data_IF_148220181586
#
_entry.id   IF_148220181586
#
_cell.length_a   1.000
_cell.length_b   1.000
_cell.length_c   1.000
_cell.angle_alpha   90.00
_cell.angle_beta   90.00
_cell.angle_gamma   90.00
#
_symmetry.space_group_name_H-M   'P 1'
#
loop_
_entity.id
_entity.type
_entity.pdbx_description
1 polymer ?
#
# COMPACT_ATOMS: atom_id res chain seq x y z
N UNK A 1 -11.96 0.91 10.03
CA UNK A 1 -11.62 2.07 9.75
C UNK A 1 -10.32 2.39 9.60
N UNK A 2 -9.37 3.26 9.04
CA UNK A 2 -8.06 3.31 9.58
C UNK A 2 -7.66 5.24 9.23
N UNK A 3 -8.11 5.94 10.02
CA UNK A 3 -7.77 7.19 10.28
C UNK A 3 -6.34 7.26 10.09
N UNK A 4 -5.38 7.75 9.36
CA UNK A 4 -4.32 8.48 9.27
C UNK A 4 -4.00 9.59 8.97
N UNK A 5 -2.54 10.00 9.20
CA UNK A 5 -2.19 11.60 8.82
C UNK A 5 -0.50 11.33 7.69
N UNK A 6 -1.25 11.80 6.78
CA UNK A 6 0.09 11.91 5.92
C UNK A 6 0.79 13.44 5.61
N UNK A 7 2.52 12.95 5.68
CA UNK A 7 2.54 14.42 5.27
C UNK A 7 3.86 13.74 4.26
N UNK A 8 3.69 14.68 3.26
CA UNK A 8 4.76 14.92 2.11
C UNK A 8 6.16 15.55 2.19
N UNK A 9 7.07 15.33 2.28
CA UNK A 9 8.69 15.56 2.60
C UNK A 9 8.87 15.75 1.14
N UNK A 10 8.72 17.50 0.64
CA UNK A 10 9.09 18.25 -0.17
C UNK A 10 10.20 18.14 -0.55
N UNK A 11 10.85 17.30 -1.66
CA UNK A 11 12.20 17.49 -2.41
C UNK A 11 12.33 18.16 -4.08
N UNK A 12 12.47 19.35 -3.92
CA UNK A 12 12.07 20.17 -4.81
C UNK A 12 13.57 19.76 -6.28
N UNK A 13 13.18 19.32 -7.05
CA UNK A 13 13.66 18.95 -8.52
C UNK A 13 14.26 17.47 -8.36
N UNK A 14 13.39 16.92 -7.11
CA UNK A 14 14.69 15.56 -7.13
C UNK A 14 13.03 14.62 -7.81
N UNK A 15 13.59 13.60 -8.92
CA UNK A 15 12.76 12.21 -9.02
C UNK A 15 12.00 11.24 -8.20
N UNK A 16 12.92 11.80 -7.01
CA UNK A 16 12.32 10.85 -5.11
C UNK A 16 11.72 11.50 -4.72
N UNK A 17 10.20 10.71 -4.52
CA UNK A 17 8.87 11.41 -3.42
C UNK A 17 9.02 10.70 -2.15
N UNK A 18 9.10 10.95 -1.36
CA UNK A 18 9.03 10.68 0.10
C UNK A 18 7.81 10.97 0.71
N UNK A 19 7.38 9.99 1.70
CA UNK A 19 6.00 10.65 2.79
C UNK A 19 6.54 9.63 3.87
N UNK A 20 6.09 10.34 4.80
CA UNK A 20 5.87 9.38 6.02
C UNK A 20 3.90 9.59 6.68
N UNK A 21 3.83 8.32 7.06
CA UNK A 21 2.14 8.16 7.54
C UNK A 21 2.10 7.75 8.62
N UNK A 22 1.65 8.24 9.59
CA UNK A 22 1.24 7.74 10.73
C UNK A 22 -0.82 7.48 11.17
N UNK A 23 -0.69 6.24 11.26
CA UNK A 23 -2.35 5.74 11.91
C UNK A 23 -2.52 5.10 12.69
N UNK A 24 -3.86 4.61 12.57
CA UNK A 24 -4.61 3.27 13.32
C UNK A 24 -5.83 3.06 12.55
N UNK A 25 -5.37 1.72 12.69
CA UNK A 25 -6.48 0.62 11.90
C UNK A 25 -7.50 0.00 13.56
N UNK A 26 -8.60 0.54 13.30
CA UNK A 26 -9.56 0.65 14.16
C UNK A 26 -10.62 -0.74 14.10
N UNK A 27 -10.63 -1.16 14.97
CA UNK A 27 -11.65 -2.70 14.89
C UNK A 27 -13.56 -2.49 14.70
N UNK A 28 -13.23 -1.84 13.69
CA UNK A 28 -15.24 -1.57 13.07
C UNK A 28 -15.25 -2.67 12.11
N UNK A 29 -14.61 -3.38 11.83
CA UNK A 29 -15.30 -4.66 10.72
C UNK A 29 -16.47 -5.33 11.60
N UNK A 30 -16.59 -6.88 10.82
CA UNK A 30 -17.12 -7.94 11.61
C UNK A 30 -16.32 -8.86 12.29
N UNK A 31 -16.92 -9.32 12.78
CA UNK A 31 -15.90 -10.70 13.55
C UNK A 31 -15.45 -11.69 12.89
N UNK A 32 -14.12 -11.86 12.86
CA UNK A 32 -13.20 -12.50 11.81
C UNK A 32 -12.91 -11.95 10.84
N UNK A 33 -12.84 -10.62 10.50
CA UNK A 33 -12.46 -9.26 9.21
C UNK A 33 -11.72 -8.52 10.29
N UNK A 34 -12.26 -7.63 11.26
CA UNK A 34 -11.54 -6.92 12.34
C UNK A 34 -9.79 -7.61 12.76
N UNK A 35 -9.12 -7.12 13.22
CA UNK A 35 -8.19 -7.92 13.99
C UNK A 35 -8.66 -7.36 14.96
N UNK A 36 -7.65 -7.75 16.57
CA UNK A 36 -7.95 -7.89 17.89
C UNK A 36 -7.45 -5.98 18.02
N UNK A 37 -8.33 -5.29 18.55
CA UNK A 37 -8.04 -4.01 19.55
C UNK A 37 -7.86 -3.04 18.36
N UNK A 38 -7.11 -1.91 18.71
CA UNK A 38 -6.49 -0.63 17.84
C UNK A 38 -5.15 -1.31 17.38
N UNK A 39 -4.89 -1.23 16.27
CA UNK A 39 -2.96 -1.22 15.66
C UNK A 39 -2.95 -0.07 14.96
N UNK A 40 -2.00 0.69 15.81
CA UNK A 40 -1.31 1.79 15.02
C UNK A 40 -0.24 1.46 14.22
N UNK A 41 -0.31 2.15 13.46
CA UNK A 41 1.18 1.59 12.66
C UNK A 41 1.63 2.83 12.09
N UNK A 42 3.23 2.99 10.87
CA UNK A 42 3.97 4.39 10.11
C UNK A 42 4.51 3.52 9.64
N UNK A 43 4.34 3.79 8.31
CA UNK A 43 4.41 3.68 6.94
C UNK A 43 5.20 4.84 6.22
N UNK A 44 6.05 4.30 5.40
CA UNK A 44 7.27 5.33 4.73
C UNK A 44 7.27 4.96 3.42
N UNK A 45 6.55 5.18 2.62
CA UNK A 45 5.99 5.35 1.37
C UNK A 45 7.13 6.10 0.53
N UNK A 46 7.63 5.58 -0.20
CA UNK A 46 8.61 6.45 -1.46
C UNK A 46 8.35 5.86 -2.94
N UNK A 47 8.87 6.86 -3.40
CA UNK A 47 8.98 6.45 -5.34
C UNK A 47 9.90 7.05 -5.98
N UNK A 48 10.43 6.51 -6.88
CA UNK A 48 11.48 7.26 -7.56
C UNK A 48 11.04 6.85 -9.62
N UNK A 49 11.20 7.69 -10.12
CA UNK A 49 11.03 8.60 -11.40
C UNK A 49 11.99 7.56 -12.43
N UNK A 50 12.26 6.79 -12.86
CA UNK A 50 13.18 5.79 -13.54
C UNK A 50 13.26 6.74 -15.23
N UNK A 51 12.33 7.07 -15.84
CA UNK A 51 11.69 7.76 -17.39
C UNK A 51 11.08 7.09 -17.92
N UNK A 52 10.79 7.34 -19.24
CA UNK A 52 10.54 6.85 -20.10
C UNK A 52 9.06 6.28 -19.77
N UNK A 53 8.59 6.45 -18.50
CA UNK A 53 7.10 6.11 -18.02
C UNK A 53 7.55 4.78 -16.80
N UNK A 54 8.61 4.68 -16.71
CA UNK A 54 9.24 3.80 -15.74
C UNK A 54 9.20 4.80 -13.93
N UNK A 55 8.80 3.82 -13.05
CA UNK A 55 8.51 4.13 -11.34
C UNK A 55 9.09 2.65 -10.69
N UNK A 56 9.69 3.06 -9.61
CA UNK A 56 10.28 2.06 -8.84
C UNK A 56 9.53 2.75 -7.51
N UNK A 57 8.80 1.93 -6.43
CA UNK A 57 7.81 2.27 -5.72
C UNK A 57 8.05 1.28 -4.82
N UNK A 58 8.20 2.04 -3.16
CA UNK A 58 8.20 1.42 -1.97
C UNK A 58 7.70 1.90 -1.01
N UNK A 59 7.06 0.47 -0.30
CA UNK A 59 6.60 1.08 1.19
C UNK A 59 7.45 0.52 2.32
N UNK A 60 7.89 0.95 3.38
CA UNK A 60 8.50 0.60 4.61
C UNK A 60 7.23 0.91 5.69
N UNK A 61 6.78 -0.39 6.20
CA UNK A 61 5.82 -0.29 7.26
C UNK A 61 5.66 -0.98 8.66
N UNK A 62 5.72 -0.48 9.59
CA UNK A 62 6.15 -0.88 11.22
C UNK A 62 3.80 -1.33 11.43
N UNK A 63 3.71 -2.44 11.78
CA UNK A 63 2.28 -2.57 12.33
C UNK A 63 2.91 -2.62 14.00
N UNK A 64 1.75 -2.16 14.70
CA UNK A 64 2.13 -2.70 15.94
C UNK A 64 0.94 -2.69 16.95
N UNK A 65 0.32 -3.82 17.45
CA UNK A 65 -0.45 -4.93 18.00
C UNK A 65 -0.58 -5.46 19.20
N UNK A 66 -0.73 -4.37 19.98
CA UNK A 66 -0.51 -4.56 21.59
C UNK A 66 -1.09 -5.43 22.41
N UNK A 67 -2.35 -6.56 21.96
CA UNK A 67 -3.21 -6.89 22.56
C UNK A 67 -2.90 -8.57 21.92
N UNK A 68 -1.66 -8.28 20.84
CA UNK A 68 -1.29 -9.41 20.31
C UNK A 68 -0.24 -10.76 20.97
N UNK A 69 -0.21 -11.88 20.83
CA UNK A 69 0.99 -12.49 20.90
C UNK A 69 2.11 -12.14 20.05
N UNK A 70 1.93 -11.42 18.67
CA UNK A 70 3.10 -11.21 17.90
C UNK A 70 2.60 -9.60 18.17
N UNK A 71 3.62 -8.66 18.81
CA UNK A 71 3.29 -7.07 18.96
C UNK A 71 3.85 -6.09 17.85
N UNK A 72 4.61 -6.47 16.82
CA UNK A 72 5.31 -5.79 15.92
C UNK A 72 5.21 -6.94 14.75
N UNK A 73 5.01 -6.34 13.37
CA UNK A 73 5.28 -7.11 12.74
C UNK A 73 5.79 -5.81 11.23
N UNK A 74 7.62 -5.61 10.73
CA UNK A 74 7.46 -4.93 9.88
C UNK A 74 7.23 -5.31 8.39
N UNK A 75 6.74 -4.74 7.31
CA UNK A 75 6.28 -4.97 6.36
C UNK A 75 7.14 -4.49 5.06
N UNK A 76 7.78 -4.70 4.33
CA UNK A 76 8.68 -4.18 3.39
C UNK A 76 7.99 -4.80 1.47
N UNK A 77 7.96 -3.68 1.41
CA UNK A 77 7.19 -3.44 -0.43
C UNK A 77 8.16 -3.07 -1.26
N UNK A 78 8.04 -3.22 -2.70
CA UNK A 78 9.09 -3.00 -3.56
C UNK A 78 8.31 -3.35 -4.94
N UNK A 79 7.96 -2.49 -5.46
CA UNK A 79 7.26 -2.56 -6.85
C UNK A 79 7.77 -1.71 -8.14
N UNK A 80 8.36 -2.40 -9.05
CA UNK A 80 8.48 -1.87 -11.02
C UNK A 80 7.07 -1.81 -11.18
N UNK A 81 6.64 0.02 -11.86
CA UNK A 81 5.80 0.03 -12.52
C UNK A 81 5.90 0.71 -13.83
N UNK A 82 5.44 0.60 -14.84
CA UNK A 82 5.38 0.88 -16.35
C UNK A 82 3.92 1.25 -16.59
N UNK A 83 3.95 2.85 -17.07
CA UNK A 83 3.31 3.53 -17.46
C UNK A 83 3.21 3.05 -19.07
N UNK A 84 1.55 2.53 -19.22
CA UNK A 84 1.72 1.90 -20.29
C UNK A 84 0.21 3.18 -21.38
N UNK A 85 0.79 3.82 -22.41
CA UNK A 85 0.22 5.39 -22.65
C UNK A 85 -0.56 5.53 -21.94
N UNK A 86 -1.42 6.64 -21.69
CA UNK A 86 -2.04 7.88 -21.23
C UNK A 86 -2.55 7.21 -19.76
N UNK A 87 -3.21 6.13 -19.70
CA UNK A 87 -4.31 5.18 -18.40
C UNK A 87 -4.24 4.06 -17.92
N UNK A 88 -3.21 3.51 -18.60
CA UNK A 88 -2.95 2.00 -18.16
C UNK A 88 -1.30 2.17 -17.46
N UNK A 89 -1.15 1.38 -16.28
CA UNK A 89 0.26 0.92 -15.24
C UNK A 89 0.17 -0.45 -15.48
N UNK A 90 0.95 -0.98 -15.56
CA UNK A 90 1.24 -2.53 -14.77
C UNK A 90 2.86 -2.81 -14.05
N UNK A 91 2.39 -3.40 -13.38
CA UNK A 91 3.54 -3.18 -11.88
C UNK A 91 3.62 -5.12 -12.08
N UNK A 92 4.63 -5.32 -11.17
CA UNK A 92 5.19 -6.39 -10.66
C UNK A 92 5.74 -5.82 -9.16
N UNK A 93 5.50 -6.27 -8.01
CA UNK A 93 5.37 -5.93 -6.86
C UNK A 93 6.18 -7.23 -5.56
N UNK A 94 6.94 -7.14 -5.12
CA UNK A 94 7.53 -8.16 -3.99
C UNK A 94 7.12 -7.81 -2.58
N UNK A 95 6.35 -8.48 -1.85
CA UNK A 95 6.12 -8.17 -0.29
C UNK A 95 6.31 -8.89 0.69
N UNK A 96 7.34 -8.44 1.45
CA UNK A 96 7.38 -9.44 2.59
C UNK A 96 6.92 -8.93 3.92
N UNK A 97 6.16 -9.72 5.01
CA UNK A 97 6.01 -9.60 6.11
C UNK A 97 6.79 -10.23 7.38
N UNK A 98 6.93 -9.54 7.82
CA UNK A 98 8.29 -9.93 9.13
C UNK A 98 7.77 -9.82 10.39
N UNK A 99 7.04 -10.60 11.25
CA UNK A 99 6.59 -10.32 12.22
C UNK A 99 7.28 -10.53 13.02
N UNK A 100 7.57 -9.79 14.70
CA UNK A 100 8.99 -9.94 15.58
C UNK A 100 8.72 -11.60 15.98
N UNK A 101 8.12 -12.49 15.73
CA UNK A 101 8.02 -13.83 16.23
C UNK A 101 6.68 -14.62 14.96
N UNK A 102 7.30 -15.85 14.94
CA UNK A 102 6.50 -16.85 14.04
C UNK A 102 7.60 -16.81 12.80
N UNK A 103 6.80 -17.25 11.70
CA UNK A 103 7.61 -17.34 10.62
C UNK A 103 7.13 -16.11 9.24
N UNK A 104 8.49 -15.78 8.71
CA UNK A 104 7.84 -14.79 7.41
C UNK A 104 7.21 -15.00 6.44
N UNK A 105 6.23 -14.55 5.93
CA UNK A 105 5.20 -14.28 4.86
C UNK A 105 5.97 -13.70 3.67
N UNK A 106 6.02 -14.11 2.47
CA UNK A 106 6.23 -13.37 1.34
C UNK A 106 6.00 -13.74 -0.07
N UNK A 107 5.07 -13.00 -0.77
CA UNK A 107 4.76 -12.65 -1.97
C UNK A 107 5.21 -12.62 -2.78
N UNK A 108 4.87 -12.60 -4.38
CA UNK A 108 5.04 -11.41 -5.83
C UNK A 108 3.82 -11.44 -5.80
N UNK A 109 3.44 -9.81 -6.28
CA UNK A 109 1.87 -9.74 -6.94
C UNK A 109 2.49 -8.86 -8.34
N UNK A 110 1.28 -9.19 -9.32
CA UNK A 110 1.28 -8.26 -10.32
C UNK A 110 0.16 -8.27 -10.68
N UNK A 111 0.21 -6.94 -11.55
CA UNK A 111 -1.26 -6.48 -11.90
C UNK A 111 -1.14 -5.11 -12.60
N UNK A 112 -2.62 -4.99 -13.03
CA UNK A 112 -2.79 -3.95 -13.62
C UNK A 112 -3.74 -2.93 -13.30
N UNK A 113 -3.59 -1.68 -13.55
CA UNK A 113 -4.28 -0.43 -13.37
C UNK A 113 -4.68 0.39 -14.58
N UNK A 114 -6.03 0.92 -14.55
CA UNK A 114 -6.43 1.57 -15.48
C UNK A 114 -7.60 3.03 -15.15
N UNK A 115 -7.19 3.73 -15.18
CA UNK A 115 -7.78 5.32 -15.08
C UNK A 115 -8.77 5.56 -16.02
N UNK A 116 -9.87 5.25 -15.67
CA UNK A 116 -11.31 5.63 -16.01
C UNK A 116 -11.34 7.07 -16.41
N UNK A 117 -11.03 7.91 -15.57
CA UNK A 117 -10.45 9.47 -15.63
C UNK A 117 -10.11 9.84 -14.64
N UNK A 118 -10.01 10.99 -14.76
CA UNK A 118 -9.30 12.11 -12.93
C UNK A 118 -9.32 11.42 -12.22
N UNK A 119 -10.65 10.74 -11.98
CA UNK A 119 -11.16 10.89 -10.38
C UNK A 119 -11.47 9.24 -10.19
N UNK A 120 -11.34 8.39 -11.28
CA UNK A 120 -11.57 6.89 -11.01
C UNK A 120 -10.66 6.17 -11.74
N UNK A 121 -10.25 5.14 -10.72
CA UNK A 121 -9.50 3.82 -11.18
C UNK A 121 -10.05 2.53 -10.77
N UNK A 122 -9.68 1.83 -11.66
CA UNK A 122 -9.33 0.30 -11.67
C UNK A 122 -8.72 -0.72 -11.43
N UNK A 123 -8.58 -1.65 -10.58
CA UNK A 123 -7.25 -2.64 -10.59
C UNK A 123 -7.48 -3.64 -10.74
N UNK A 124 -6.49 -4.63 -11.10
CA UNK A 124 -6.60 -6.16 -10.84
C UNK A 124 -5.10 -6.55 -10.81
N UNK A 125 -5.11 -7.18 -10.08
CA UNK A 125 -3.42 -7.82 -9.68
C UNK A 125 -4.18 -9.73 -9.03
N UNK A 126 -2.66 -10.24 -9.50
CA UNK A 126 -2.39 -11.62 -8.83
C UNK A 126 -1.42 -11.65 -8.46
N UNK A 127 -1.66 -12.55 -7.35
CA UNK A 127 -0.36 -12.51 -5.85
C UNK A 127 0.00 -14.11 -6.15
N UNK A 128 1.37 -14.84 -5.59
CA UNK A 128 1.75 -16.11 -5.48
C UNK A 128 2.74 -15.83 -4.09
N UNK A 129 2.10 -16.80 -3.67
CA UNK A 129 3.05 -16.91 -2.34
C UNK A 129 4.61 -18.07 -2.23
N UNK A 130 5.25 -16.96 -1.93
CA UNK A 130 7.16 -17.51 -1.76
C UNK A 130 7.10 -18.31 -1.54
N UNK A 131 6.29 -18.72 0.13
CA UNK A 131 6.96 -19.44 0.98
C UNK A 131 5.59 -19.98 1.63
N UNK A 132 5.66 -20.77 2.73
CA UNK A 132 4.63 -22.12 2.84
C UNK A 132 3.88 -20.95 4.33
N UNK A 133 4.23 -20.22 4.35
CA UNK A 133 3.10 -18.70 5.58
C UNK A 133 2.44 -17.83 4.70
N UNK A 134 2.75 -17.66 3.69
CA UNK A 134 1.61 -17.02 2.21
C UNK A 134 0.43 -17.34 2.29
N UNK A 135 -0.04 -16.74 1.39
CA UNK A 135 -1.39 -17.60 0.83
C UNK A 135 -0.55 -18.20 -0.88
N UNK A 136 -1.36 -19.53 -0.94
CA UNK A 136 -0.64 -20.08 -2.28
C UNK A 136 -1.02 -18.98 -3.54
N UNK A 137 -2.15 -18.56 -3.53
CA UNK A 137 -2.17 -17.60 -4.07
C UNK A 137 -2.89 -16.29 -3.93
N UNK A 138 -2.93 -14.82 -4.53
CA UNK A 138 -4.14 -13.94 -3.95
C UNK A 138 -4.97 -13.24 -5.37
N UNK A 139 -6.08 -13.13 -5.90
CA UNK A 139 -6.74 -12.39 -6.57
C UNK A 139 -7.28 -11.45 -6.34
N UNK A 140 -7.51 -9.98 -6.70
CA UNK A 140 -8.01 -8.99 -5.95
C UNK A 140 -8.46 -7.80 -7.70
N UNK A 141 -9.49 -7.53 -7.16
CA UNK A 141 -10.14 -6.17 -8.14
C UNK A 141 -10.54 -5.15 -7.35
N UNK A 142 -10.13 -4.17 -7.62
CA UNK A 142 -9.98 -2.92 -6.50
C UNK A 142 -10.64 -1.46 -7.63
N UNK A 143 -11.49 -0.47 -7.06
CA UNK A 143 -12.31 0.44 -7.84
C UNK A 143 -11.84 1.05 -6.64
N UNK A 144 -11.40 2.26 -7.36
CA UNK A 144 -10.63 3.54 -6.05
C UNK A 144 -11.22 4.98 -6.98
N UNK A 145 -11.88 5.65 -6.13
CA UNK A 145 -12.68 7.44 -6.44
C UNK A 145 -12.07 8.18 -6.07
N UNK A 146 -11.85 9.62 -6.26
CA UNK A 146 -11.21 11.00 -5.58
C UNK A 146 -12.83 11.50 -5.75
N UNK A 147 -13.12 12.21 -4.40
CA UNK A 147 -13.74 13.50 -4.34
C UNK A 147 -13.20 14.70 -3.94
N UNK A 148 -12.89 15.82 -5.44
CA UNK A 148 -12.49 16.83 -4.95
C UNK A 148 -14.14 18.14 -4.28
N UNK A 149 -13.01 18.77 -3.73
CA UNK A 149 -13.61 19.91 -2.98
C UNK A 149 -14.57 19.78 -1.63
N UNK A 150 -14.14 18.97 -1.08
CA UNK A 150 -14.74 18.10 0.37
C UNK A 150 -15.09 19.66 1.27
N UNK A 151 -13.70 20.04 1.16
CA UNK A 151 -13.68 21.47 2.07
C UNK A 151 -13.17 22.66 1.29
N UNK A 152 -13.79 22.71 0.17
CA UNK A 152 -13.79 24.52 -0.24
C UNK A 152 -14.38 25.08 0.33
N UNK A 153 -13.86 26.07 1.60
CA UNK A 153 -14.03 27.32 2.30
C UNK A 153 -14.64 28.31 1.44
N UNK A 154 -15.89 27.96 0.98
CA UNK A 154 -16.51 29.67 0.22
C UNK A 154 -16.02 30.70 0.40
N UNK A 155 -15.07 31.38 -0.11
CA UNK A 155 -14.24 32.81 -0.31
C UNK A 155 -15.41 33.85 -0.75
#
# INVERSE_FOLDING_TARGET
>A
MAPALKWQLNLPKSKFDLSITAGAALPTGANGVSGPGIRPYVQIPWSLELGSGWALNGMETNFFTPDAAVKCTYQSTLAIEKEIGERAFVFVEYVGNFPASGGNSQLINSGARYRIDDNHQIDFHLGLGLDHNAPAYIVGVGYSFRIDGVFRRGG
#
